data_IF_581834657598
#
_entry.id   IF_581834657598
#
_cell.length_a   1.000
_cell.length_b   1.000
_cell.length_c   1.000
_cell.angle_alpha   90.00
_cell.angle_beta   90.00
_cell.angle_gamma   90.00
#
_symmetry.space_group_name_H-M   'P 1'
#
loop_
_entity.id
_entity.type
_entity.pdbx_description
1 polymer ?
#
# COMPACT_ATOMS: atom_id res chain seq x y z
N UNK A 1 -13.54 -14.91 -23.41
CA UNK A 1 -12.66 -13.71 -23.26
C UNK A 1 -12.11 -12.87 -21.88
N UNK A 2 -11.26 -13.60 -21.19
CA UNK A 2 -11.32 -12.55 -19.91
C UNK A 2 -10.63 -11.30 -20.01
N UNK A 3 -10.85 -10.70 -19.04
CA UNK A 3 -10.38 -8.81 -19.32
C UNK A 3 -8.83 -8.90 -18.99
N UNK A 4 -7.91 -8.50 -19.67
CA UNK A 4 -6.81 -8.71 -19.86
C UNK A 4 -6.25 -7.44 -18.98
N UNK A 5 -7.10 -6.54 -18.01
CA UNK A 5 -6.23 -5.61 -17.09
C UNK A 5 -7.06 -5.93 -15.55
N UNK A 6 -6.21 -6.03 -14.70
CA UNK A 6 -6.67 -6.03 -13.28
C UNK A 6 -6.45 -4.80 -12.27
N UNK A 7 -7.60 -4.88 -11.76
CA UNK A 7 -7.30 -3.54 -10.48
C UNK A 7 -8.43 -4.05 -9.32
N UNK A 8 -8.22 -3.61 -7.96
CA UNK A 8 -9.04 -3.88 -7.25
C UNK A 8 -8.63 -4.88 -6.10
N UNK A 9 -7.86 -6.06 -7.08
CA UNK A 9 -6.81 -6.88 -6.25
C UNK A 9 -5.23 -7.14 -6.99
N UNK A 10 -4.77 -7.65 -6.25
CA UNK A 10 -3.37 -7.68 -6.47
C UNK A 10 -2.86 -8.56 -8.02
N UNK A 11 -1.72 -7.58 -8.59
CA UNK A 11 -1.52 -7.66 -9.87
C UNK A 11 -0.98 -9.22 -9.68
N UNK A 12 -1.24 -10.01 -10.92
CA UNK A 12 -0.02 -11.68 -10.88
C UNK A 12 0.87 -10.73 -11.90
N UNK A 13 1.66 -11.43 -12.55
CA UNK A 13 2.96 -11.68 -13.63
C UNK A 13 2.63 -10.98 -14.99
N UNK A 14 1.50 -11.12 -15.62
CA UNK A 14 0.46 -11.15 -16.49
C UNK A 14 0.16 -9.16 -16.41
N UNK A 15 -0.06 -9.21 -15.53
CA UNK A 15 -0.64 -7.32 -15.05
C UNK A 15 -0.11 -6.63 -14.10
N UNK A 16 1.59 -6.95 -13.83
CA UNK A 16 2.21 -6.50 -13.48
C UNK A 16 3.02 -5.70 -15.02
N UNK A 17 2.90 -4.68 -14.43
CA UNK A 17 3.79 -4.01 -15.48
C UNK A 17 5.24 -2.73 -15.57
N UNK A 18 6.19 -2.34 -15.89
CA UNK A 18 7.17 -2.01 -15.43
C UNK A 18 7.76 -2.36 -14.22
N UNK A 19 8.35 -1.09 -13.27
CA UNK A 19 8.83 -1.52 -11.95
C UNK A 19 10.16 -2.28 -11.91
N UNK A 20 10.83 -2.62 -13.11
CA UNK A 20 12.09 -2.84 -13.20
C UNK A 20 12.68 -2.82 -12.54
N UNK A 21 13.65 -1.96 -12.15
CA UNK A 21 14.30 -1.30 -10.91
C UNK A 21 13.85 -1.29 -9.75
N UNK A 22 12.97 -1.14 -9.31
CA UNK A 22 12.53 -1.65 -7.96
C UNK A 22 11.88 -2.89 -7.60
N UNK A 23 12.05 -3.78 -8.26
CA UNK A 23 12.18 -5.34 -8.64
C UNK A 23 13.42 -5.74 -8.34
N UNK A 24 14.59 -4.81 -9.08
CA UNK A 24 15.91 -5.48 -9.09
C UNK A 24 16.38 -4.86 -7.73
N UNK A 25 15.91 -3.81 -7.16
CA UNK A 25 16.35 -3.05 -5.98
C UNK A 25 16.07 -4.07 -4.83
N UNK A 26 14.76 -4.86 -4.83
CA UNK A 26 14.14 -4.63 -3.63
C UNK A 26 14.27 -6.30 -3.38
N UNK A 27 14.40 -7.51 -4.63
CA UNK A 27 14.89 -8.61 -4.62
C UNK A 27 16.57 -8.65 -4.15
N UNK A 28 17.21 -7.72 -4.43
CA UNK A 28 18.95 -7.64 -4.21
C UNK A 28 18.86 -7.27 -2.68
N UNK A 29 17.85 -6.33 -2.04
CA UNK A 29 17.88 -5.96 -0.35
C UNK A 29 17.44 -7.48 -0.30
N UNK A 30 16.52 -8.12 -0.43
CA UNK A 30 16.25 -9.78 0.35
C UNK A 30 17.15 -10.55 0.10
N UNK A 31 17.73 -10.77 -0.54
CA UNK A 31 19.08 -11.46 -1.19
C UNK A 31 20.09 -11.21 0.03
N UNK A 32 20.08 -10.06 0.67
CA UNK A 32 21.29 -9.51 0.89
C UNK A 32 21.10 -9.26 2.83
N UNK A 33 19.61 -9.65 2.91
CA UNK A 33 18.65 -9.36 4.50
C UNK A 33 19.08 -7.59 4.92
N UNK A 34 18.84 -7.28 3.27
CA UNK A 34 18.88 -5.60 3.96
C UNK A 34 17.24 -4.98 4.04
N UNK A 35 17.56 -4.39 5.40
CA UNK A 35 15.85 -3.78 5.45
C UNK A 35 15.74 -3.18 4.55
N UNK A 36 14.55 -2.98 3.95
CA UNK A 36 13.46 -2.16 3.50
C UNK A 36 12.16 -1.25 3.57
N UNK A 37 11.92 -0.22 3.60
CA UNK A 37 10.59 0.32 3.97
C UNK A 37 10.40 0.98 2.04
N UNK A 38 9.00 0.41 2.17
CA UNK A 38 8.63 1.03 0.87
C UNK A 38 7.14 1.86 1.16
N UNK A 39 7.45 3.17 0.65
CA UNK A 39 6.77 4.52 1.00
C UNK A 39 5.87 4.92 -0.32
N UNK A 40 5.03 4.85 -0.07
CA UNK A 40 3.92 5.45 -1.56
C UNK A 40 2.31 5.01 -1.14
N UNK A 41 1.63 6.39 -1.83
CA UNK A 41 0.22 6.39 -1.69
C UNK A 41 -0.22 4.75 -1.81
N UNK A 42 -1.74 5.41 -1.77
CA UNK A 42 -2.41 3.91 -1.86
C UNK A 42 -2.81 3.58 -3.48
N UNK A 43 -3.21 2.20 -3.40
CA UNK A 43 -3.53 1.52 -4.59
C UNK A 43 -2.12 1.72 -5.59
N UNK A 44 -0.73 1.67 -5.46
CA UNK A 44 0.23 2.11 -6.26
C UNK A 44 0.70 0.68 -6.23
N UNK A 45 0.47 -0.46 -6.04
CA UNK A 45 1.53 -1.90 -6.53
C UNK A 45 2.04 -1.98 -5.30
N UNK A 46 1.82 -1.56 -4.56
CA UNK A 46 3.00 -2.03 -3.13
C UNK A 46 2.91 -3.46 -2.88
N UNK A 47 1.79 -4.25 -2.41
CA UNK A 47 1.64 -5.55 -2.37
C UNK A 47 1.69 -6.25 -3.54
N UNK A 48 2.01 -6.02 -5.09
CA UNK A 48 2.15 -6.72 -5.90
C UNK A 48 3.46 -6.43 -6.78
N UNK A 49 4.55 -5.51 -5.86
CA UNK A 49 5.50 -5.45 -5.92
C UNK A 49 6.55 -6.57 -4.84
N UNK A 50 6.18 -6.83 -3.73
CA UNK A 50 6.10 -7.53 -2.57
C UNK A 50 6.40 -8.52 -3.27
N UNK A 51 5.11 -9.01 -3.50
CA UNK A 51 4.73 -10.42 -4.09
C UNK A 51 5.57 -10.95 -5.22
N UNK A 52 6.03 -10.12 -6.00
CA UNK A 52 6.58 -10.35 -7.48
C UNK A 52 7.91 -10.67 -6.69
N UNK A 53 8.89 -9.57 -6.08
CA UNK A 53 10.27 -9.93 -5.38
C UNK A 53 10.08 -11.05 -4.96
N UNK A 54 9.04 -11.71 -4.06
CA UNK A 54 9.09 -12.62 -2.87
C UNK A 54 8.98 -14.14 -3.57
N UNK A 55 8.24 -14.12 -4.99
CA UNK A 55 8.08 -14.94 -5.71
C UNK A 55 9.81 -15.30 -6.43
N UNK A 56 9.72 -14.67 -6.97
CA UNK A 56 11.53 -14.50 -7.87
C UNK A 56 12.47 -15.24 -7.15
N UNK A 57 12.84 -14.28 -5.64
CA UNK A 57 13.57 -14.92 -4.45
C UNK A 57 13.34 -16.42 -4.45
N UNK A 58 12.23 -16.98 -3.96
CA UNK A 58 11.62 -18.25 -3.73
C UNK A 58 12.08 -19.34 -4.88
N UNK A 59 11.71 -18.87 -6.11
CA UNK A 59 11.92 -19.57 -7.35
C UNK A 59 13.42 -20.09 -7.42
N UNK A 60 14.36 -18.66 -6.83
CA UNK A 60 15.93 -18.90 -7.13
C UNK A 60 16.45 -19.51 -5.99
N UNK A 61 15.68 -19.28 -4.54
CA UNK A 61 16.55 -19.63 -3.58
C UNK A 61 15.49 -20.33 -2.51
N UNK A 62 15.80 -21.98 -2.33
CA UNK A 62 14.79 -22.57 -1.54
C UNK A 62 15.36 -22.42 0.05
N UNK A 63 16.00 -21.69 -0.20
CA UNK A 63 16.60 -21.54 1.67
C UNK A 63 16.08 -20.26 2.29
N UNK A 64 15.38 -19.57 1.62
CA UNK A 64 14.32 -18.60 2.15
C UNK A 64 13.20 -18.85 2.24
N UNK A 65 12.38 -18.42 3.50
CA UNK A 65 11.09 -18.24 3.59
C UNK A 65 10.83 -16.63 3.66
N UNK A 66 9.47 -16.80 3.20
CA UNK A 66 9.12 -15.03 2.78
C UNK A 66 7.51 -15.00 3.86
N UNK A 67 7.89 -14.37 4.82
CA UNK A 67 6.62 -14.29 5.35
C UNK A 67 5.99 -13.30 5.76
N UNK A 68 4.41 -12.91 5.21
CA UNK A 68 3.52 -11.50 5.00
C UNK A 68 2.77 -11.71 6.17
N UNK A 69 2.70 -10.16 6.40
CA UNK A 69 1.90 -10.01 8.09
C UNK A 69 0.91 -8.89 7.61
N UNK A 70 -0.35 -8.90 7.57
CA UNK A 70 -0.75 -7.83 7.22
C UNK A 70 -1.48 -7.43 8.83
N UNK A 71 -0.99 -5.67 9.39
CA UNK A 71 -1.87 -5.47 10.33
C UNK A 71 -2.81 -4.45 10.09
N UNK A 72 -3.26 -4.30 9.18
CA UNK A 72 -4.45 -3.67 8.77
C UNK A 72 -5.68 -3.81 9.83
N UNK A 73 -5.98 -4.88 10.15
CA UNK A 73 -7.18 -5.13 11.37
C UNK A 73 -6.66 -5.01 13.20
N UNK A 74 -5.22 -4.44 13.12
CA UNK A 74 -4.53 -5.03 14.38
C UNK A 74 -4.64 -3.52 15.10
N UNK A 75 -5.31 -2.86 15.65
CA UNK A 75 -5.58 -2.08 16.65
C UNK A 75 -4.59 -1.71 18.03
N UNK A 76 -4.08 -3.10 18.53
CA UNK A 76 -3.49 -3.32 20.00
C UNK A 76 -2.13 -4.09 19.13
N UNK A 77 -0.91 -4.03 20.38
CA UNK A 77 -0.11 -4.43 20.47
C UNK A 77 -0.52 -6.35 20.57
N UNK A 78 -1.27 -6.84 21.27
CA UNK A 78 -1.52 -7.78 21.53
C UNK A 78 -2.12 -8.99 20.44
N UNK A 79 -2.92 -7.62 19.48
CA UNK A 79 -3.37 -8.50 17.72
C UNK A 79 -1.80 -8.49 16.76
N UNK A 80 -1.40 -6.97 16.98
CA UNK A 80 0.00 -7.48 16.26
C UNK A 80 0.88 -8.68 16.92
N UNK A 81 0.52 -8.88 17.82
CA UNK A 81 1.74 -10.54 18.47
C UNK A 81 0.98 -11.32 18.12
N UNK A 82 0.15 -11.66 17.49
CA UNK A 82 -0.99 -12.66 17.69
C UNK A 82 -0.58 -12.52 15.69
N UNK A 83 -1.29 -11.55 15.12
CA UNK A 83 -1.00 -11.51 13.47
C UNK A 83 0.42 -11.81 13.50
N UNK A 84 1.57 -12.14 14.17
CA UNK A 84 2.90 -12.08 13.65
C UNK A 84 3.20 -13.23 13.67
N UNK A 85 2.96 -13.94 15.12
CA UNK A 85 3.27 -15.14 15.56
C UNK A 85 2.59 -16.30 14.52
N UNK A 86 1.18 -16.13 14.12
CA UNK A 86 0.71 -16.77 12.96
C UNK A 86 0.94 -16.75 11.88
N UNK A 87 1.44 -15.89 11.39
CA UNK A 87 2.50 -15.64 10.01
C UNK A 87 3.82 -16.71 10.08
N UNK A 88 4.69 -16.30 10.68
CA UNK A 88 5.29 -16.89 10.82
C UNK A 88 5.51 -18.54 11.38
N UNK A 89 4.94 -18.69 11.79
CA UNK A 89 4.18 -20.40 12.11
C UNK A 89 3.92 -20.90 10.84
N UNK A 90 2.81 -20.56 10.15
CA UNK A 90 2.28 -20.78 8.87
C UNK A 90 3.20 -21.22 8.06
N UNK A 91 4.37 -20.27 7.47
CA UNK A 91 5.78 -20.01 6.42
C UNK A 91 6.42 -21.26 7.33
N UNK A 92 6.68 -21.50 8.40
CA UNK A 92 7.66 -22.41 8.93
C UNK A 92 6.96 -23.64 8.54
N UNK A 93 6.18 -24.24 8.38
CA UNK A 93 5.25 -25.44 8.80
C UNK A 93 4.22 -25.78 7.32
N UNK A 94 4.10 -27.03 7.34
CA UNK A 94 3.90 -27.33 6.43
C UNK A 94 2.67 -28.53 6.57
N UNK A 95 2.83 -29.12 7.69
CA UNK A 95 1.17 -29.61 8.06
C UNK A 95 0.93 -29.42 9.54
N UNK A 96 -0.20 -29.52 9.56
CA UNK A 96 -0.91 -29.27 11.45
C UNK A 96 0.29 -29.93 12.41
N UNK A 97 0.61 -31.05 12.38
CA UNK A 97 1.71 -31.94 13.40
C UNK A 97 2.86 -30.86 13.49
N UNK A 98 3.43 -30.30 12.43
CA UNK A 98 4.56 -29.29 12.55
C UNK A 98 4.17 -28.13 13.53
N UNK A 99 2.85 -27.74 12.86
CA UNK A 99 2.61 -26.53 13.02
C UNK A 99 2.72 -26.81 14.48
N UNK A 100 1.88 -27.57 15.11
CA UNK A 100 1.37 -27.99 16.96
C UNK A 100 2.67 -27.75 17.88
N UNK A 101 4.05 -28.82 16.89
CA UNK A 101 5.28 -29.03 17.71
C UNK A 101 5.81 -27.62 17.26
N UNK A 102 5.68 -26.88 16.38
CA UNK A 102 6.60 -25.58 16.27
C UNK A 102 5.71 -24.68 17.35
N UNK A 103 4.40 -24.54 17.41
CA UNK A 103 3.85 -23.63 18.48
C UNK A 103 4.54 -24.16 19.91
N UNK A 104 4.27 -25.76 20.23
CA UNK A 104 4.66 -25.95 21.52
C UNK A 104 6.11 -25.85 21.79
N UNK A 105 7.35 -25.85 20.66
CA UNK A 105 8.63 -25.49 20.55
C UNK A 105 8.89 -24.20 20.92
N UNK A 106 8.28 -23.08 20.17
CA UNK A 106 8.86 -21.58 20.09
C UNK A 106 8.07 -20.75 21.36
N UNK A 107 6.81 -21.00 21.55
CA UNK A 107 5.82 -20.32 22.20
C UNK A 107 5.21 -20.85 23.24
N UNK A 108 5.66 -22.32 24.10
CA UNK A 108 5.16 -23.35 24.67
C UNK A 108 5.12 -22.04 26.66
N UNK A 109 5.71 -20.97 26.95
CA UNK A 109 5.51 -20.37 27.87
C UNK A 109 4.22 -19.46 27.74
N UNK A 110 3.33 -19.59 26.75
CA UNK A 110 2.51 -18.63 26.47
C UNK A 110 1.35 -19.04 26.59
N UNK A 111 1.16 -20.17 27.14
CA UNK A 111 -0.35 -21.16 26.90
C UNK A 111 -0.77 -20.62 25.85
N UNK A 112 -0.48 -20.64 24.20
CA UNK A 112 -0.86 -21.04 23.08
C UNK A 112 -1.86 -21.82 22.96
N UNK A 113 -3.00 -20.94 22.25
CA UNK A 113 -4.24 -22.14 21.95
C UNK A 113 -4.66 -22.34 20.42
N UNK A 114 -3.93 -23.22 20.19
CA UNK A 114 -4.18 -23.96 18.63
C UNK A 114 -5.41 -24.21 17.88
N UNK A 115 -6.38 -23.92 17.20
CA UNK A 115 -7.35 -23.86 16.43
C UNK A 115 -7.35 -24.63 14.95
N UNK A 116 -8.35 -25.08 14.75
CA UNK A 116 -8.59 -25.60 12.90
C UNK A 116 -9.44 -24.55 12.73
N UNK A 117 -9.36 -23.48 11.26
CA UNK A 117 -10.03 -22.36 11.08
C UNK A 117 -11.15 -23.32 10.44
N UNK A 118 -12.44 -23.44 10.58
CA UNK A 118 -13.99 -24.14 9.78
C UNK A 118 -13.99 -22.99 8.64
N UNK A 119 -13.81 -23.91 7.83
CA UNK A 119 -13.93 -23.39 6.11
C UNK A 119 -12.56 -23.19 5.05
N UNK A 120 -11.47 -22.94 6.09
CA UNK A 120 -10.62 -23.02 5.34
C UNK A 120 -8.97 -23.79 5.83
N UNK A 121 -8.74 -25.04 5.43
CA UNK A 121 -7.54 -25.71 5.83
C UNK A 121 -6.39 -24.65 6.12
N UNK A 122 -6.69 -23.70 7.23
CA UNK A 122 -5.62 -22.89 7.90
C UNK A 122 -6.19 -22.89 9.32
N UNK A 123 -4.27 -23.12 9.79
CA UNK A 123 -4.45 -23.36 11.26
C UNK A 123 -4.18 -22.01 11.72
N UNK A 124 -5.23 -21.57 13.00
CA UNK A 124 -4.92 -20.41 13.90
C UNK A 124 -3.99 -20.13 15.47
N UNK A 125 -3.50 -19.24 15.66
CA UNK A 125 -2.84 -19.86 16.88
C UNK A 125 -3.58 -18.39 17.61
N UNK A 126 -4.11 -18.35 18.82
CA UNK A 126 -4.44 -17.70 19.82
C UNK A 126 -3.59 -17.68 21.26
N UNK A 127 -3.89 -16.82 21.77
CA UNK A 127 -3.39 -16.52 23.28
C UNK A 127 -4.06 -16.37 24.19
N UNK A 128 -4.15 -17.28 25.23
CA UNK A 128 -5.09 -17.15 26.51
C UNK A 128 -5.07 -15.93 27.48
N UNK A 129 -6.38 -16.37 27.95
CA UNK A 129 -6.70 -14.93 29.08
C UNK A 129 -5.81 -15.38 30.26
N UNK A 130 -4.46 -13.77 30.39
CA UNK A 130 -3.53 -14.01 31.11
C UNK A 130 -2.46 -13.82 30.40
N UNK A 131 -2.82 -13.42 29.11
CA UNK A 131 -0.84 -13.44 27.98
C UNK A 131 -0.56 -12.02 28.24
N UNK A 132 -1.64 -10.94 28.98
CA UNK A 132 -1.45 -9.22 29.80
C UNK A 132 -0.08 -9.23 31.14
N UNK A 133 0.13 -10.81 31.41
CA UNK A 133 0.90 -9.93 32.92
C UNK A 133 2.34 -10.86 32.34
N UNK A 134 2.41 -10.62 31.09
CA UNK A 134 3.98 -11.86 30.58
C UNK A 134 4.79 -11.17 29.89
N UNK A 135 5.02 -10.15 30.39
CA UNK A 135 6.04 -9.06 29.14
C UNK A 135 7.42 -9.97 28.54
N UNK A 136 7.75 -10.95 29.06
CA UNK A 136 9.03 -11.56 28.71
C UNK A 136 8.16 -13.05 27.89
N UNK A 137 6.98 -12.79 27.30
CA UNK A 137 6.26 -13.65 26.11
C UNK A 137 6.33 -12.96 25.15
N UNK A 138 5.80 -11.83 25.23
CA UNK A 138 6.36 -10.85 23.84
C UNK A 138 7.68 -11.03 23.18
N UNK A 139 8.38 -10.50 24.37
CA UNK A 139 10.25 -10.89 23.45
C UNK A 139 10.96 -12.16 22.77
N UNK A 140 9.61 -13.36 22.91
CA UNK A 140 10.49 -14.24 22.75
C UNK A 140 9.01 -14.48 21.15
N UNK A 141 8.14 -13.51 20.80
CA UNK A 141 7.12 -13.54 19.82
C UNK A 141 8.37 -12.72 19.19
N UNK A 142 8.46 -11.81 19.15
CA UNK A 142 9.79 -10.95 18.37
C UNK A 142 11.16 -11.52 18.00
N UNK A 143 11.61 -12.24 18.65
CA UNK A 143 12.69 -13.10 18.34
C UNK A 143 12.32 -14.28 17.45
N UNK A 144 11.40 -14.70 17.28
CA UNK A 144 10.77 -15.98 17.08
C UNK A 144 11.26 -16.53 15.22
N UNK A 145 11.13 -15.14 14.50
CA UNK A 145 11.85 -15.18 12.85
C UNK A 145 13.26 -15.67 13.01
N UNK A 146 14.09 -15.08 14.03
CA UNK A 146 15.35 -15.59 14.09
C UNK A 146 15.50 -17.07 14.62
N UNK A 147 14.85 -17.01 16.01
CA UNK A 147 14.69 -18.41 16.13
C UNK A 147 14.39 -19.68 15.06
N UNK A 148 13.44 -19.79 14.45
CA UNK A 148 13.15 -20.10 13.44
C UNK A 148 14.26 -20.09 12.23
N UNK A 149 14.64 -19.21 11.56
CA UNK A 149 15.87 -18.91 10.68
C UNK A 149 17.16 -19.89 10.88
N UNK A 150 17.61 -20.02 12.44
CA UNK A 150 18.42 -20.54 12.94
C UNK A 150 18.01 -21.76 12.71
N UNK A 151 17.20 -22.41 13.50
CA UNK A 151 16.99 -23.78 13.39
C UNK A 151 16.74 -24.55 12.32
N UNK A 152 16.02 -23.80 11.31
CA UNK A 152 15.89 -24.54 9.85
C UNK A 152 17.34 -24.16 9.08
N UNK A 153 18.16 -23.20 9.25
CA UNK A 153 19.00 -22.97 8.71
C UNK A 153 18.94 -22.10 7.59
N UNK A 154 17.63 -21.09 7.22
CA UNK A 154 17.40 -20.41 6.27
C UNK A 154 17.24 -19.10 6.52
N UNK A 155 17.55 -18.18 5.26
CA UNK A 155 16.81 -17.06 5.67
C UNK A 155 15.10 -17.05 6.02
N UNK A 156 15.14 -15.78 6.21
CA UNK A 156 13.40 -15.19 6.50
C UNK A 156 13.37 -13.59 6.24
N UNK A 157 12.71 -13.66 5.36
CA UNK A 157 11.80 -12.02 4.56
C UNK A 157 10.62 -11.88 5.67
N UNK A 158 10.71 -11.21 6.18
CA UNK A 158 9.34 -10.37 6.99
C UNK A 158 9.03 -9.48 6.54
N UNK A 159 7.40 -9.73 5.56
CA UNK A 159 7.25 -7.98 4.97
C UNK A 159 5.95 -7.77 5.93
N UNK A 160 5.73 -6.86 6.38
CA UNK A 160 4.87 -6.69 7.15
C UNK A 160 4.02 -5.12 6.39
N UNK A 161 2.65 -5.53 6.10
CA UNK A 161 1.90 -4.48 5.57
C UNK A 161 0.92 -3.59 6.33
N UNK A 162 1.09 -2.60 5.90
CA UNK A 162 0.10 -1.42 6.51
C UNK A 162 1.20 -0.76 8.44
N UNK A 163 2.31 -0.78 7.51
CA UNK A 163 3.15 -0.96 9.11
C UNK A 163 2.64 0.30 9.83
N UNK A 164 2.32 1.18 9.18
CA UNK A 164 1.95 2.86 10.26
C UNK A 164 0.74 3.08 11.18
N UNK A 165 -0.16 1.28 10.69
CA UNK A 165 -1.00 1.43 12.01
C UNK A 165 -0.49 1.13 13.56
N UNK A 166 1.23 0.79 13.75
CA UNK A 166 1.65 0.46 15.10
C UNK A 166 1.86 2.32 15.64
N UNK A 167 1.24 3.27 14.80
CA UNK A 167 1.21 4.87 15.31
C UNK A 167 0.06 4.69 16.06
N UNK A 168 -1.12 4.00 16.12
CA UNK A 168 -2.60 3.89 16.62
C UNK A 168 -2.64 3.67 17.94
N UNK A 169 -1.68 2.61 18.33
CA UNK A 169 -1.70 1.99 19.40
C UNK A 169 -1.23 2.72 20.95
N UNK A 170 -1.86 2.52 21.96
CA UNK A 170 -1.59 3.14 23.21
C UNK A 170 -0.70 3.70 23.56
N UNK A 171 0.52 2.78 23.53
CA UNK A 171 2.37 3.36 23.21
C UNK A 171 2.82 3.43 22.16
N UNK A 172 2.52 3.72 21.48
CA UNK A 172 3.09 3.43 20.05
C UNK A 172 4.43 3.41 20.33
N UNK A 173 5.58 4.74 21.34
CA UNK A 173 6.37 4.92 20.71
C UNK A 173 7.25 3.88 21.54
N UNK A 174 6.73 3.41 22.84
CA UNK A 174 7.29 2.50 23.65
C UNK A 174 7.61 1.02 22.33
N UNK A 175 6.76 0.48 21.96
CA UNK A 175 6.34 0.01 21.05
C UNK A 175 7.52 -0.30 19.87
N UNK A 176 7.50 0.92 19.50
CA UNK A 176 8.33 0.50 18.01
C UNK A 176 9.78 1.07 18.64
N UNK A 177 10.45 1.26 20.26
CA UNK A 177 11.35 1.26 20.17
C UNK A 177 11.92 -0.53 20.94
N UNK A 178 11.26 -0.98 21.50
CA UNK A 178 10.81 -2.52 21.87
C UNK A 178 10.82 -3.29 20.36
N UNK A 179 9.98 -3.29 19.24
CA UNK A 179 10.70 -3.88 17.99
C UNK A 179 11.69 -3.56 17.23
N UNK A 180 12.28 -2.70 17.57
CA UNK A 180 13.52 -1.74 17.21
C UNK A 180 14.84 -2.57 17.89
N UNK A 181 14.21 -2.83 18.59
CA UNK A 181 15.65 -3.49 19.97
C UNK A 181 15.49 -4.85 19.55
N UNK A 182 14.87 -5.26 19.16
CA UNK A 182 14.63 -7.11 18.86
C UNK A 182 15.29 -6.94 17.58
N UNK A 183 14.74 -5.90 16.42
CA UNK A 183 15.10 -6.36 15.29
C UNK A 183 15.99 -6.24 14.40
N UNK A 184 17.10 -5.40 15.03
CA UNK A 184 18.05 -4.79 14.97
C UNK A 184 19.19 -5.96 14.93
N UNK A 185 19.11 -6.78 16.32
CA UNK A 185 20.03 -7.91 16.18
C UNK A 185 19.78 -9.48 15.40
N UNK A 186 18.84 -9.37 14.79
CA UNK A 186 18.37 -10.32 13.99
C UNK A 186 19.85 -10.34 13.08
N UNK A 187 20.23 -11.36 12.69
CA UNK A 187 21.25 -11.73 11.37
C UNK A 187 20.70 -12.68 10.04
N UNK A 188 19.64 -13.45 10.40
CA UNK A 188 19.17 -13.78 9.27
C UNK A 188 18.17 -13.98 8.75
N UNK A 189 17.50 -12.59 9.15
CA UNK A 189 16.18 -12.01 9.14
C UNK A 189 16.05 -11.00 8.42
N UNK A 190 15.74 -10.52 7.98
CA UNK A 190 15.72 -9.31 7.03
C UNK A 190 13.57 -8.80 6.89
N UNK A 191 13.64 -7.19 7.14
CA UNK A 191 12.42 -6.69 7.53
C UNK A 191 11.86 -5.24 5.98
N UNK A 192 10.82 -5.81 5.38
CA UNK A 192 10.33 -5.06 4.28
C UNK A 192 8.79 -4.67 5.00
N UNK A 193 8.87 -3.06 5.31
CA UNK A 193 7.64 -2.51 5.87
C UNK A 193 7.27 -1.51 5.17
N UNK A 194 5.67 -1.87 5.09
CA UNK A 194 5.18 -1.04 3.65
C UNK A 194 4.01 -0.73 3.95
N UNK A 195 3.24 0.25 3.89
CA UNK A 195 1.94 0.80 3.80
C UNK A 195 1.51 2.03 2.87
N UNK A 196 0.28 2.35 3.17
CA UNK A 196 -0.44 3.27 2.47
C UNK A 196 -0.50 4.89 2.67
N UNK A 197 -0.46 5.00 4.14
CA UNK A 197 -0.40 6.87 4.93
C UNK A 197 0.77 7.07 4.48
N UNK A 198 1.53 7.40 3.86
CA UNK A 198 2.24 8.19 3.53
C UNK A 198 2.90 8.62 4.12
N UNK A 199 2.60 10.10 4.81
CA UNK A 199 2.99 10.94 5.73
C UNK A 199 3.23 10.18 7.44
N UNK A 200 2.32 9.46 7.51
CA UNK A 200 2.43 8.23 8.78
C UNK A 200 4.35 7.58 8.86
N UNK A 201 4.36 7.05 7.69
CA UNK A 201 5.01 6.21 7.10
C UNK A 201 6.66 7.31 7.13
N UNK A 202 6.52 8.39 6.53
CA UNK A 202 7.91 9.26 7.01
C UNK A 202 7.70 9.47 8.33
N UNK A 203 6.96 10.15 9.03
CA UNK A 203 6.81 10.31 10.61
C UNK A 203 8.05 9.38 11.53
N UNK A 204 7.63 8.02 11.10
CA UNK A 204 8.28 6.81 11.53
C UNK A 204 9.79 6.34 11.19
N UNK A 205 9.54 6.70 9.43
CA UNK A 205 11.30 6.63 9.06
C UNK A 205 12.12 7.51 9.07
N UNK A 206 11.44 8.74 9.02
CA UNK A 206 12.68 9.90 8.47
C UNK A 206 12.73 11.23 9.54
N UNK A 207 11.74 10.59 10.57
CA UNK A 207 12.21 11.62 11.59
C UNK A 207 13.67 11.24 12.71
N UNK A 208 14.81 12.03 12.74
CA UNK A 208 15.91 11.57 13.82
C UNK A 208 15.29 11.24 14.98
N UNK A 209 14.32 11.48 15.64
CA UNK A 209 14.23 11.37 16.89
C UNK A 209 13.34 9.92 17.46
N UNK A 210 12.99 9.34 15.85
CA UNK A 210 11.90 8.23 16.02
C UNK A 210 12.74 6.66 15.90
N UNK A 211 12.18 5.88 16.89
CA UNK A 211 13.35 4.29 16.34
C UNK A 211 13.36 4.03 15.24
N UNK A 212 12.76 4.06 14.49
CA UNK A 212 13.15 3.21 12.89
C UNK A 212 13.78 4.09 12.40
N UNK A 213 14.46 5.51 13.24
CA UNK A 213 14.91 6.54 11.68
C UNK A 213 16.58 5.63 11.38
N UNK A 214 16.37 5.45 9.93
CA UNK A 214 18.04 4.98 9.25
C UNK A 214 17.59 3.02 9.74
N UNK A 215 16.31 2.91 9.88
CA UNK A 215 16.39 0.81 10.06
C UNK A 215 16.81 0.30 9.00
N UNK A 216 16.44 0.76 7.46
CA UNK A 216 16.98 0.29 6.33
C UNK A 216 16.68 1.04 5.44
N UNK A 217 16.70 0.31 3.66
CA UNK A 217 16.18 1.42 2.37
C UNK A 217 15.60 1.90 2.74
N UNK A 218 15.16 3.15 1.89
CA UNK A 218 13.80 3.87 1.85
C UNK A 218 13.61 3.75 0.36
N UNK A 219 12.66 3.04 -0.34
CA UNK A 219 12.47 3.08 -1.68
C UNK A 219 10.46 3.91 -1.97
N UNK A 220 10.85 4.70 -2.45
CA UNK A 220 9.79 5.54 -2.55
C UNK A 220 9.36 5.27 -4.39
N UNK A 221 8.30 4.65 -4.26
CA UNK A 221 7.39 3.91 -5.26
C UNK A 221 7.12 5.54 -6.19
N UNK A 222 7.15 5.20 -7.40
CA UNK A 222 7.08 6.40 -8.36
C UNK A 222 5.87 5.90 -9.21
N UNK A 223 5.21 7.06 -10.10
CA UNK A 223 3.88 6.56 -10.77
C UNK A 223 4.71 5.90 -11.97
N UNK A 224 3.85 4.86 -12.55
CA UNK A 224 4.53 4.20 -13.86
C UNK A 224 4.78 5.08 -14.84
N UNK A 225 5.78 5.18 -15.75
CA UNK A 225 5.85 6.19 -16.88
C UNK A 225 4.80 6.12 -17.72
N UNK A 226 4.92 7.49 -18.31
CA UNK A 226 3.69 7.21 -19.42
C UNK A 226 4.12 6.38 -21.08
N UNK A 227 5.34 6.24 -21.07
CA UNK A 227 5.74 5.69 -22.38
C UNK A 227 5.73 3.73 -21.67
N UNK A 228 5.86 3.27 -20.51
CA UNK A 228 5.86 1.98 -19.88
C UNK A 228 3.65 1.88 -19.82
N UNK A 229 3.28 2.58 -20.00
CA UNK A 229 1.17 2.39 -19.87
C UNK A 229 1.35 2.13 -21.10
N UNK A 230 2.00 3.26 -22.25
CA UNK A 230 1.43 2.83 -23.65
C UNK A 230 1.67 1.57 -24.54
N UNK A 231 3.27 0.88 -23.67
CA UNK A 231 3.52 -0.10 -24.33
C UNK A 231 2.58 -1.37 -23.80
N UNK A 232 2.44 -1.20 -22.44
CA UNK A 232 1.20 -2.41 -21.81
C UNK A 232 0.05 -2.44 -22.17
N UNK A 233 -0.79 -1.44 -22.29
CA UNK A 233 -1.81 -0.96 -22.77
C UNK A 233 -2.10 -1.64 -24.05
N UNK A 234 -1.54 -1.34 -24.96
CA UNK A 234 -1.04 -1.76 -26.19
C UNK A 234 -0.91 -3.11 -26.43
N UNK A 235 0.01 -3.93 -26.05
CA UNK A 235 -0.22 -5.31 -25.38
C UNK A 235 -1.13 -5.65 -25.32
N UNK A 236 -1.71 -5.20 -23.95
CA UNK A 236 -2.82 -6.07 -23.72
C UNK A 236 -4.10 -6.10 -24.45
N UNK A 237 -4.41 -5.19 -25.46
CA UNK A 237 -5.06 -5.02 -26.57
C UNK A 237 -4.82 -6.26 -27.15
N UNK A 238 -3.90 -6.18 -28.06
CA UNK A 238 -3.18 -7.05 -28.74
C UNK A 238 -3.29 -8.96 -28.78
N UNK A 239 -3.17 -8.63 -27.49
CA UNK A 239 -3.22 -10.00 -26.75
C UNK A 239 -4.73 -10.97 -27.06
N UNK A 240 -5.29 -10.05 -26.69
CA UNK A 240 -7.01 -10.32 -27.07
C UNK A 240 -7.60 -10.06 -28.26
N UNK A 241 -6.82 -9.78 -29.34
CA UNK A 241 -6.88 -9.68 -30.77
C UNK A 241 -7.97 -8.17 -30.77
N UNK A 242 -7.69 -7.44 -30.48
CA UNK A 242 -8.19 -5.70 -30.12
C UNK A 242 -6.64 -4.76 -30.28
N UNK A 243 -6.99 -3.83 -31.17
CA UNK A 243 -6.46 -3.04 -31.21
C UNK A 243 -6.71 -1.47 -30.82
N UNK A 244 -5.57 -1.10 -30.20
CA UNK A 244 -5.52 0.54 -30.05
C UNK A 244 -4.03 1.02 -29.94
N UNK A 245 -4.53 2.40 -30.92
CA UNK A 245 -3.47 2.95 -31.27
C UNK A 245 -2.27 3.36 -29.86
N UNK A 246 -1.28 3.64 -29.72
CA UNK A 246 -0.28 4.63 -28.60
C UNK A 246 -0.75 6.15 -28.33
N UNK A 247 -0.97 6.49 -28.95
CA UNK A 247 -1.89 8.12 -29.06
C UNK A 247 -3.40 7.62 -27.84
N UNK A 248 -4.03 7.25 -28.53
CA UNK A 248 -5.17 6.41 -27.65
C UNK A 248 -4.57 5.82 -25.99
N UNK A 249 -4.06 4.78 -26.17
CA UNK A 249 -2.91 4.50 -25.02
C UNK A 249 -2.53 5.62 -23.93
N UNK A 250 -1.86 6.23 -24.50
CA UNK A 250 -1.25 7.65 -23.73
C UNK A 250 -2.30 8.11 -23.40
N UNK A 251 -3.10 8.80 -24.08
CA UNK A 251 -4.68 9.26 -23.86
C UNK A 251 -5.34 8.60 -22.17
N UNK A 252 -5.34 7.23 -22.58
CA UNK A 252 -5.70 6.65 -20.79
C UNK A 252 -4.75 6.97 -19.77
N UNK A 253 -3.42 7.17 -20.17
CA UNK A 253 -2.35 7.05 -18.88
C UNK A 253 -2.66 8.88 -18.76
N UNK A 254 -2.69 9.76 -19.42
CA UNK A 254 -2.55 11.20 -19.07
C UNK A 254 -3.68 11.46 -18.29
N UNK A 255 -5.06 10.74 -18.53
CA UNK A 255 -6.32 11.07 -17.80
C UNK A 255 -6.24 10.86 -16.55
N UNK A 256 -5.47 9.71 -16.15
CA UNK A 256 -5.46 9.02 -14.68
C UNK A 256 -4.19 9.34 -14.39
N UNK A 257 -3.32 10.42 -14.79
CA UNK A 257 -2.59 11.10 -14.23
C UNK A 257 -0.93 9.67 -13.82
N UNK A 258 -1.54 9.05 -14.59
CA UNK A 258 -0.45 7.45 -14.75
C UNK A 258 -0.27 7.20 -13.26
N UNK A 259 -1.47 7.26 -12.64
CA UNK A 259 -2.06 6.66 -11.68
C UNK A 259 -2.62 4.91 -11.81
N UNK A 260 -1.79 3.92 -10.97
CA UNK A 260 -1.97 2.10 -11.07
C UNK A 260 -3.45 1.89 -11.62
N UNK A 261 -3.52 2.16 -10.47
CA UNK A 261 -5.34 1.42 -10.31
C UNK A 261 -6.24 1.95 -11.65
N UNK A 262 -6.07 3.32 -11.58
CA UNK A 262 -7.21 3.81 -11.80
C UNK A 262 -6.93 3.88 -14.16
N UNK A 263 -5.70 3.81 -14.46
CA UNK A 263 -4.93 3.46 -15.53
C UNK A 263 -5.77 2.12 -16.00
N UNK A 264 -5.55 1.12 -15.11
CA UNK A 264 -5.82 -0.34 -15.43
C UNK A 264 -7.74 -0.01 -15.44
N UNK A 265 -8.29 0.04 -14.28
CA UNK A 265 -9.67 0.47 -14.83
C UNK A 265 -10.11 1.33 -15.76
N UNK A 266 -9.78 2.37 -16.15
CA UNK A 266 -10.05 2.98 -17.51
C UNK A 266 -9.74 1.98 -18.51
N UNK A 267 -8.90 1.58 -18.53
CA UNK A 267 -8.25 0.04 -19.94
C UNK A 267 -9.07 -0.98 -20.12
N UNK A 268 -8.98 -1.20 -18.73
CA UNK A 268 -10.44 -2.37 -18.94
C UNK A 268 -12.09 -1.57 -19.24
N UNK A 269 -12.45 -0.28 -19.09
CA UNK A 269 -13.84 0.16 -19.36
C UNK A 269 -13.87 0.21 -20.72
N UNK A 270 -12.46 0.73 -21.26
CA UNK A 270 -12.16 1.15 -23.00
C UNK A 270 -11.72 -0.18 -23.58
N UNK A 271 -11.38 -1.24 -23.10
CA UNK A 271 -11.38 -2.69 -23.71
C UNK A 271 -12.57 -2.98 -23.98
N UNK A 272 -13.70 -3.17 -23.04
CA UNK A 272 -15.08 -3.62 -22.93
C UNK A 272 -16.24 -3.20 -23.72
N UNK A 273 -15.90 -1.62 -24.33
CA UNK A 273 -16.38 -1.24 -25.13
C UNK A 273 -15.86 -1.70 -26.98
N UNK A 274 -14.48 -1.83 -27.05
CA UNK A 274 -14.15 -1.89 -27.72
C UNK A 274 -14.56 -3.20 -28.68
N UNK A 275 -14.78 -2.87 -30.12
CA UNK A 275 -14.90 -4.53 -30.56
C UNK A 275 -13.84 -5.13 -31.08
N UNK A 276 -13.18 -3.86 -32.32
CA UNK A 276 -11.85 -4.82 -32.83
C UNK A 276 -10.57 -3.34 -32.70
N UNK A 277 -11.41 -2.40 -33.27
CA UNK A 277 -10.32 -0.82 -33.20
C UNK A 277 -10.96 0.03 -32.38
N UNK A 278 -10.01 0.15 -31.40
CA UNK A 278 -10.47 1.50 -30.25
C UNK A 278 -10.75 2.63 -31.21
N UNK A 279 -11.24 3.57 -30.68
CA UNK A 279 -10.84 5.40 -30.92
C UNK A 279 -11.74 5.77 -29.76
N UNK A 280 -10.87 7.10 -30.34
CA UNK A 280 -11.10 8.03 -28.98
C UNK A 280 -12.18 8.30 -28.52
N UNK A 281 -13.04 8.03 -29.55
CA UNK A 281 -15.02 8.18 -28.79
C UNK A 281 -15.35 6.85 -28.08
N UNK A 282 -14.50 5.78 -28.54
CA UNK A 282 -14.52 4.49 -27.42
C UNK A 282 -14.01 5.24 -25.74
N UNK A 283 -12.71 5.76 -25.82
CA UNK A 283 -12.30 5.89 -24.67
C UNK A 283 -13.21 7.42 -24.20
N UNK A 284 -13.58 8.14 -24.95
CA UNK A 284 -14.58 9.31 -24.03
C UNK A 284 -15.55 8.96 -23.59
N UNK A 285 -15.96 7.73 -24.02
CA UNK A 285 -17.47 7.19 -23.43
C UNK A 285 -17.07 6.26 -22.63
N UNK A 286 -15.77 5.54 -22.28
CA UNK A 286 -15.30 4.65 -21.20
C UNK A 286 -15.29 5.57 -19.75
N UNK A 287 -13.85 6.70 -20.26
CA UNK A 287 -14.05 7.50 -19.40
C UNK A 287 -15.11 8.23 -18.30
N UNK A 288 -16.09 8.80 -19.55
CA UNK A 288 -17.46 9.28 -19.22
C UNK A 288 -18.38 8.26 -17.73
N UNK A 289 -18.47 7.61 -18.52
CA UNK A 289 -19.01 6.26 -17.87
C UNK A 289 -18.43 6.20 -16.60
N UNK A 290 -16.97 5.37 -16.37
CA UNK A 290 -16.28 5.20 -15.21
C UNK A 290 -16.64 6.82 -14.07
N UNK A 291 -16.00 7.80 -14.50
CA UNK A 291 -16.58 9.33 -13.81
C UNK A 291 -18.47 9.17 -13.19
N UNK A 292 -19.59 9.02 -14.07
CA UNK A 292 -20.55 8.44 -13.90
C UNK A 292 -20.62 7.92 -12.89
N UNK A 293 -20.18 6.59 -12.87
CA UNK A 293 -20.23 5.47 -12.01
C UNK A 293 -19.52 5.83 -10.38
N UNK A 294 -18.46 6.53 -10.35
CA UNK A 294 -17.80 7.06 -9.21
C UNK A 294 -18.34 8.34 -8.47
N UNK A 295 -19.62 9.04 -8.90
CA UNK A 295 -20.16 10.04 -8.49
C UNK A 295 -20.52 9.56 -7.46
N UNK A 296 -21.13 8.99 -6.96
CA UNK A 296 -21.89 9.13 -5.74
C UNK A 296 -20.80 8.85 -4.67
N UNK A 297 -20.25 7.91 -5.13
CA UNK A 297 -19.20 7.86 -3.68
C UNK A 297 -18.04 9.33 -3.47
N UNK A 298 -17.79 9.94 -4.60
CA UNK A 298 -17.38 11.50 -4.74
C UNK A 298 -18.43 12.14 -4.00
N UNK A 299 -19.65 12.44 -4.09
CA UNK A 299 -20.11 12.99 -3.38
C UNK A 299 -20.45 12.53 -2.31
N UNK A 300 -20.21 11.88 -1.41
CA UNK A 300 -20.02 11.08 0.01
C UNK A 300 -18.83 11.24 0.33
N UNK A 301 -17.84 11.43 -0.22
CA UNK A 301 -16.38 12.42 0.27
C UNK A 301 -16.95 13.87 0.68
N UNK A 302 -17.52 14.61 -0.55
CA UNK A 302 -17.77 15.96 -0.14
C UNK A 302 -18.78 16.29 0.98
N UNK A 303 -19.83 15.57 1.23
CA UNK A 303 -20.54 15.34 2.34
C UNK A 303 -19.86 14.88 3.86
N UNK A 304 -18.69 14.65 3.52
CA UNK A 304 -18.11 14.33 4.97
C UNK A 304 -17.33 15.85 4.96
N UNK A 305 -17.19 16.45 4.49
CA UNK A 305 -16.15 17.82 4.55
C UNK A 305 -16.92 18.96 4.84
N UNK A 306 -16.00 20.02 5.53
CA UNK A 306 -16.65 21.28 5.54
C UNK A 306 -16.28 22.52 4.41
N UNK A 307 -17.04 23.03 4.09
CA UNK A 307 -17.10 23.98 3.13
C UNK A 307 -15.52 24.63 2.78
N UNK A 308 -14.69 24.66 3.75
CA UNK A 308 -13.12 25.12 3.70
C UNK A 308 -12.80 24.14 3.12
N UNK A 309 -12.65 22.75 3.49
CA UNK A 309 -12.06 21.84 3.15
C UNK A 309 -12.09 21.81 1.87
N UNK A 310 -13.31 22.07 1.37
CA UNK A 310 -14.13 21.42 -0.32
C UNK A 310 -13.53 22.31 -1.19
N UNK A 311 -13.26 24.22 -0.75
CA UNK A 311 -12.52 24.74 -1.20
C UNK A 311 -11.06 25.02 -1.15
N UNK A 312 -10.52 24.13 -0.24
CA UNK A 312 -9.01 23.92 -0.44
C UNK A 312 -8.79 23.12 -1.20
N UNK A 313 -9.31 22.22 -1.53
CA UNK A 313 -9.50 21.24 -2.77
C UNK A 313 -9.52 21.53 -3.86
N UNK A 314 -10.65 22.36 -4.18
CA UNK A 314 -10.51 23.00 -5.34
C UNK A 314 -9.54 23.67 -5.82
N UNK A 315 -9.34 24.78 -4.87
CA UNK A 315 -8.03 25.43 -5.02
C UNK A 315 -7.17 24.35 -5.22
N UNK A 316 -6.31 23.23 -4.83
CA UNK A 316 -5.41 22.24 -5.30
C UNK A 316 -5.82 21.41 -6.43
N UNK A 317 -6.92 21.65 -6.91
CA UNK A 317 -7.13 20.51 -8.42
C UNK A 317 -7.61 22.16 -9.10
N UNK A 318 -7.47 23.21 -9.11
CA UNK A 318 -7.16 24.52 -10.20
C UNK A 318 -5.50 25.09 -9.96
N UNK A 319 -4.57 23.71 -9.11
CA UNK A 319 -3.05 24.04 -9.53
C UNK A 319 -2.60 25.45 -8.72
N UNK A 320 -3.08 25.49 -7.38
CA UNK A 320 -2.34 26.81 -6.55
C UNK A 320 -1.38 26.15 -5.60
N UNK A 321 -0.20 27.53 -5.99
CA UNK A 321 0.94 26.89 -5.14
C UNK A 321 0.93 27.30 -3.93
N UNK A 322 0.47 29.08 -3.75
CA UNK A 322 0.72 29.79 -3.28
C UNK A 322 -0.32 29.79 -2.42
N UNK A 323 -1.08 29.11 -1.42
CA UNK A 323 -2.64 29.77 -0.46
C UNK A 323 -2.62 30.00 0.29
N UNK A 324 -1.46 30.91 0.82
CA UNK A 324 -1.03 31.86 1.43
C UNK A 324 -1.51 33.48 1.52
N UNK A 325 -1.32 33.29 0.11
CA UNK A 325 -1.72 35.01 -1.18
C UNK A 325 -3.03 35.35 -0.54
N UNK A 326 -3.48 36.76 -0.13
CA UNK A 326 -4.93 37.46 0.26
C UNK A 326 -5.47 37.39 -1.13
N UNK A 327 -4.98 37.32 -2.38
CA UNK A 327 -5.90 36.65 -3.43
C UNK A 327 -6.86 35.55 -3.87
N UNK A 328 -5.50 34.82 -2.96
CA UNK A 328 -6.31 33.14 -3.00
C UNK A 328 -7.25 32.80 -1.91
N UNK A 329 -6.86 33.43 -0.34
CA UNK A 329 -7.53 33.27 0.86
C UNK A 329 -8.83 33.53 0.45
N UNK A 330 -9.01 34.69 -0.42
CA UNK A 330 -10.31 35.95 -0.86
C UNK A 330 -11.02 35.10 -1.78
N UNK A 331 -10.36 34.49 -2.91
CA UNK A 331 -10.98 33.80 -4.07
C UNK A 331 -11.54 31.94 -3.79
N UNK A 332 -10.86 31.47 -3.02
CA UNK A 332 -11.08 30.43 -2.43
C UNK A 332 -12.39 30.39 -1.05
N UNK A 333 -12.21 31.22 -0.36
CA UNK A 333 -12.99 31.36 1.18
C UNK A 333 -12.24 30.81 1.78
N UNK A 334 -10.43 30.72 1.65
CA UNK A 334 -10.13 29.74 3.10
C UNK A 334 -9.75 30.19 4.56
N UNK A 335 -10.41 31.21 4.25
CA UNK A 335 -10.05 32.23 5.57
C UNK A 335 -9.01 32.97 5.53
N UNK A 336 -8.03 32.56 7.12
CA UNK A 336 -6.89 33.16 6.98
C UNK A 336 -5.95 32.60 6.70
N UNK A 337 -4.46 32.53 6.63
CA UNK A 337 -3.45 32.22 6.80
C UNK A 337 -2.72 30.78 7.52
N UNK A 338 -3.35 31.05 8.60
CA UNK A 338 -3.28 30.14 9.95
C UNK A 338 -3.86 29.13 9.15
N UNK A 339 -5.46 29.27 8.85
CA UNK A 339 -6.54 28.45 8.70
C UNK A 339 -5.21 26.82 7.62
N UNK A 340 -4.74 27.57 6.94
CA UNK A 340 -4.17 26.74 5.91
C UNK A 340 -3.28 25.30 6.38
N UNK A 341 -2.66 25.74 7.64
CA UNK A 341 -1.95 24.42 8.29
C UNK A 341 -2.88 23.96 8.51
N UNK A 342 -4.79 23.60 8.87
CA UNK A 342 -5.48 22.74 9.49
C UNK A 342 -5.89 22.27 8.63
N UNK A 343 -6.92 23.04 7.14
CA UNK A 343 -6.94 22.30 6.02
C UNK A 343 -6.37 21.51 5.85
N UNK A 344 -4.62 21.42 4.88
CA UNK A 344 -3.35 20.73 4.97
C UNK A 344 -3.75 19.11 5.51
N UNK A 345 -3.62 19.50 7.10
CA UNK A 345 -3.78 18.18 8.19
C UNK A 345 -4.74 17.48 7.79
N UNK A 346 -6.07 18.16 7.72
CA UNK A 346 -7.45 17.60 7.89
C UNK A 346 -7.14 16.84 6.49
N UNK A 347 -7.32 17.56 5.54
CA UNK A 347 -7.43 16.74 4.41
C UNK A 347 -6.38 15.64 3.90
N UNK A 348 -5.21 15.81 4.24
CA UNK A 348 -4.02 14.92 4.57
C UNK A 348 -4.58 13.48 5.52
N UNK A 349 -4.91 13.56 6.53
CA UNK A 349 -5.47 12.94 7.39
C UNK A 349 -6.33 11.87 7.21
N UNK A 350 -7.25 12.54 5.97
CA UNK A 350 -8.34 11.91 5.44
C UNK A 350 -7.91 11.14 3.99
N UNK A 351 -6.90 11.19 3.41
CA UNK A 351 -5.95 10.76 2.46
C UNK A 351 -6.56 11.01 0.94
N UNK A 352 -6.96 12.73 1.33
CA UNK A 352 -7.75 13.23 0.00
C UNK A 352 -6.66 14.04 -0.58
N UNK A 353 -5.10 14.06 -0.04
CA UNK A 353 -4.32 15.07 -0.73
C UNK A 353 -2.97 14.26 -0.29
N UNK A 354 -2.16 14.36 -1.01
CA UNK A 354 -0.55 13.86 -0.62
C UNK A 354 -0.08 15.22 -1.29
N UNK A 355 1.53 15.24 0.06
CA UNK A 355 2.24 16.34 -0.21
C UNK A 355 3.78 15.89 -0.54
N UNK A 356 3.78 16.13 -1.65
CA UNK A 356 5.17 15.78 -2.98
C UNK A 356 6.57 16.62 -2.10
N UNK A 357 8.10 16.16 -2.40
CA UNK A 357 9.21 16.80 -1.91
C UNK A 357 8.70 18.65 -2.92
N UNK A 358 9.32 19.29 -2.05
CA UNK A 358 8.97 20.74 -2.46
C UNK A 358 7.44 21.40 -1.59
N UNK A 359 7.25 20.47 -1.21
CA UNK A 359 5.66 21.49 -0.40
C UNK A 359 4.58 21.19 -1.45
N UNK A 360 4.73 20.70 -3.07
CA UNK A 360 3.54 20.81 -3.62
C UNK A 360 2.14 19.66 -3.47
N UNK A 361 0.89 19.90 -3.73
CA UNK A 361 -0.18 19.32 -3.31
C UNK A 361 -0.90 18.65 -4.39
N UNK A 362 -0.93 17.56 -4.53
CA UNK A 362 -1.33 16.50 -5.60
C UNK A 362 -2.49 16.23 -4.53
N UNK A 363 -4.06 16.17 -5.23
CA UNK A 363 -4.99 15.46 -4.80
C UNK A 363 -4.96 13.72 -5.50
N UNK A 364 -4.61 12.69 -4.16
CA UNK A 364 -4.33 11.59 -4.52
C UNK A 364 -4.86 10.48 -5.32
N UNK A 365 -6.48 10.98 -5.64
CA UNK A 365 -7.52 10.70 -6.52
C UNK A 365 -7.62 11.15 -7.89
N UNK A 366 -7.12 10.79 -9.09
CA UNK A 366 -7.10 11.85 -10.44
C UNK A 366 -8.60 11.86 -10.68
N UNK A 367 -9.57 10.42 -10.54
CA UNK A 367 -10.98 10.87 -10.75
C UNK A 367 -11.66 11.85 -10.17
N UNK A 368 -11.53 11.70 -8.75
CA UNK A 368 -12.23 12.22 -8.08
C UNK A 368 -11.59 13.86 -8.23
N UNK A 369 -10.42 14.23 -8.30
CA UNK A 369 -9.77 15.69 -9.00
C UNK A 369 -10.70 16.19 -9.97
N UNK A 370 -10.74 15.13 -11.13
CA UNK A 370 -11.45 15.52 -12.07
C UNK A 370 -12.92 15.62 -11.78
N UNK A 371 -13.24 14.78 -11.11
CA UNK A 371 -15.21 15.33 -10.90
C UNK A 371 -15.22 16.40 -10.11
N UNK A 372 -14.28 16.50 -9.12
CA UNK A 372 -14.38 17.50 -8.65
C UNK A 372 -14.49 19.03 -9.42
N UNK A 373 -13.26 19.81 -10.43
CA UNK A 373 -13.32 20.31 -11.24
C UNK A 373 -14.50 20.55 -12.00
N UNK A 374 -14.93 19.50 -12.98
CA UNK A 374 -15.77 19.46 -13.78
C UNK A 374 -17.06 18.86 -13.95
N UNK A 375 -17.35 18.28 -12.57
CA UNK A 375 -18.77 18.09 -12.64
C UNK A 375 -19.02 18.66 -11.03
N UNK A 376 -18.68 18.65 -10.11
CA UNK A 376 -19.26 19.69 -8.95
C UNK A 376 -19.38 21.00 -9.04
N UNK A 377 -18.03 21.51 -9.65
CA UNK A 377 -17.86 22.81 -9.88
C UNK A 377 -19.08 23.62 -11.03
N UNK A 378 -19.06 22.52 -12.38
CA UNK A 378 -20.12 22.97 -13.50
C UNK A 378 -20.92 21.80 -13.64
N UNK A 379 -22.19 21.96 -12.34
CA UNK A 379 -23.22 21.23 -12.62
C UNK A 379 -24.39 21.32 -14.17
N UNK A 380 -23.79 22.26 -14.72
CA UNK A 380 -24.46 22.27 -16.00
C UNK A 380 -24.27 22.06 -17.41
N UNK A 381 -22.69 20.98 -17.44
CA UNK A 381 -22.48 20.50 -18.90
C UNK A 381 -22.58 19.00 -18.58
#
# INVERSE_FOLDING_TARGET
MEAPFVYGRIADDLNFTDRKNEVALLTQNFKNLINTVIISPRRWGKTSLVNKCAKLLLEENKNTLVCQVDIFNCRTEEQFYTAYANALMRVSTSAWEEFVAGVKKYLSRMAPIVSLSEGSQSYELSFGIGFKDNRLSYDEILDLPQQIAKDKGKKIIVCIDEFQNINEYEDSLAFQRKLRAHWQTHTSVCYCLYGSKRHMLLSIFNDYSMPFYKFGDILFLQKIERKDWVVFISQRFADTGKQISDELSGMIADRMKNHPYYTQQLSQQTWLRTSKDCSEAIVNEAFNSLIGQLSLLFTNIIDSLTSRQISFLIAVADGVVNFSSKDILKHYQLGTSANIKNLKKATLEKDLIDILPGNTIEIQDPAFEYWLKNVYQNPAR
#
